data_IF_553483637781
#
_entry.id   IF_553483637781
#
_cell.length_a   1.000
_cell.length_b   1.000
_cell.length_c   1.000
_cell.angle_alpha   90.00
_cell.angle_beta   90.00
_cell.angle_gamma   90.00
#
_symmetry.space_group_name_H-M   'P 1'
#
loop_
_entity.id
_entity.type
_entity.pdbx_description
1 polymer ?
#
# COMPACT_ATOMS: atom_id res chain seq x y z
N UNK A 1 -14.18 0.19 -8.38
CA UNK A 1 -12.87 1.39 -8.58
C UNK A 1 -11.82 -0.02 -8.24
N UNK A 2 -10.45 0.17 -8.76
CA UNK A 2 -9.28 -0.51 -8.94
C UNK A 2 -8.77 -0.58 -7.58
N UNK A 3 -7.70 -1.35 -7.04
CA UNK A 3 -6.35 -1.26 -6.02
C UNK A 3 -6.02 0.13 -5.97
N UNK A 4 -5.81 0.58 -6.83
CA UNK A 4 -5.06 2.17 -6.36
C UNK A 4 -6.11 3.20 -5.84
N UNK A 5 -7.09 3.06 -6.71
CA UNK A 5 -8.72 3.69 -6.07
C UNK A 5 -8.60 3.65 -4.98
N UNK A 6 -8.91 2.38 -4.04
CA UNK A 6 -8.99 1.59 -3.11
C UNK A 6 -8.07 2.41 -1.84
N UNK A 7 -6.46 2.26 -2.31
CA UNK A 7 -5.81 2.66 -1.19
C UNK A 7 -5.89 4.40 -1.57
N UNK A 8 -5.50 4.88 -2.16
CA UNK A 8 -5.90 6.00 -1.88
C UNK A 8 -7.53 6.71 -0.73
N UNK A 9 -8.32 5.90 -0.72
CA UNK A 9 -9.40 5.91 0.32
C UNK A 9 -8.85 5.45 1.23
N UNK A 10 -8.06 3.84 1.69
CA UNK A 10 -7.71 3.83 2.69
C UNK A 10 -7.05 4.11 3.66
N UNK A 11 -5.77 4.84 2.73
CA UNK A 11 -4.32 4.88 3.65
C UNK A 11 -4.84 6.59 4.81
N UNK A 12 -5.25 7.32 3.54
CA UNK A 12 -5.94 8.85 4.74
C UNK A 12 -6.62 8.37 6.18
N UNK A 13 -7.42 7.17 6.16
CA UNK A 13 -7.86 6.54 7.11
C UNK A 13 -7.25 6.35 8.69
N UNK A 14 -5.75 5.80 8.43
CA UNK A 14 -4.73 5.43 9.23
C UNK A 14 -4.68 6.51 9.71
N UNK A 15 -3.85 8.02 8.69
CA UNK A 15 -3.50 8.77 9.31
C UNK A 15 -4.45 9.96 10.55
N UNK A 16 -5.70 9.48 9.65
CA UNK A 16 -6.70 10.55 10.58
C UNK A 16 -6.72 9.35 11.80
N UNK A 17 -7.24 8.54 11.99
CA UNK A 17 -7.03 7.70 13.52
C UNK A 17 -5.31 8.17 14.30
N UNK A 18 -4.56 8.16 13.86
CA UNK A 18 -3.36 8.43 13.93
C UNK A 18 -2.99 9.94 14.84
N UNK A 19 -3.82 10.82 13.69
CA UNK A 19 -3.85 12.28 14.62
C UNK A 19 -4.94 12.63 15.54
N UNK A 20 -5.91 12.13 15.21
CA UNK A 20 -7.42 12.40 16.34
C UNK A 20 -7.23 11.27 17.48
N UNK A 21 -6.47 10.62 17.71
CA UNK A 21 -5.51 9.62 19.09
C UNK A 21 -4.39 10.51 19.37
N UNK A 22 -3.99 11.18 19.00
CA UNK A 22 -2.86 11.80 19.03
C UNK A 22 -2.91 13.42 19.82
N UNK A 23 -4.26 13.99 19.15
CA UNK A 23 -4.74 14.98 19.72
C UNK A 23 -5.87 15.26 20.48
N UNK A 24 -6.13 14.05 21.31
CA UNK A 24 -6.96 13.36 22.00
C UNK A 24 -8.79 13.90 21.49
N UNK A 25 -9.04 14.28 19.88
CA UNK A 25 -10.17 14.66 19.71
C UNK A 25 -11.06 13.55 18.95
N UNK A 26 -10.46 11.72 19.44
CA UNK A 26 -11.29 11.02 19.08
C UNK A 26 -12.32 10.76 19.74
N UNK A 27 -13.50 10.62 18.75
CA UNK A 27 -15.02 10.45 19.57
C UNK A 27 -14.94 9.01 19.33
N UNK A 28 -16.29 8.54 20.36
CA UNK A 28 -16.50 7.16 19.73
C UNK A 28 -17.15 6.40 18.19
N UNK A 29 -17.98 7.64 17.99
CA UNK A 29 -18.54 7.81 16.54
C UNK A 29 -17.54 8.00 15.46
N UNK A 30 -16.29 8.49 15.50
CA UNK A 30 -15.46 9.23 14.46
C UNK A 30 -14.60 7.53 14.52
N UNK A 31 -13.94 7.24 16.11
CA UNK A 31 -13.28 5.68 15.43
C UNK A 31 -14.14 4.88 14.77
N UNK A 32 -15.03 4.79 15.41
CA UNK A 32 -16.16 3.37 14.79
C UNK A 32 -16.10 3.90 13.62
N UNK A 33 -16.39 4.69 12.81
CA UNK A 33 -16.28 5.08 11.24
C UNK A 33 -14.68 4.60 10.72
N UNK A 34 -13.95 4.67 11.27
CA UNK A 34 -12.45 4.87 10.80
C UNK A 34 -12.31 3.35 10.63
N UNK A 35 -12.63 2.79 12.14
CA UNK A 35 -12.34 1.32 11.85
C UNK A 35 -13.19 0.54 10.94
N UNK A 36 -14.27 1.26 10.91
CA UNK A 36 -15.21 0.21 9.92
C UNK A 36 -14.46 0.22 8.44
N UNK A 37 -14.35 2.10 8.04
CA UNK A 37 -13.47 1.78 6.52
C UNK A 37 -12.33 1.33 6.21
N UNK A 38 -11.54 1.63 7.32
CA UNK A 38 -10.02 0.63 7.45
C UNK A 38 -10.53 -0.82 7.62
N UNK A 39 -10.85 -1.56 8.23
CA UNK A 39 -11.34 -2.90 7.80
C UNK A 39 -12.11 -3.40 6.42
N UNK A 40 -13.16 -2.65 6.03
CA UNK A 40 -13.73 -2.93 4.33
C UNK A 40 -12.91 -2.67 3.53
N UNK A 41 -11.55 -1.47 3.94
CA UNK A 41 -10.99 -0.88 2.35
C UNK A 41 -9.55 -1.94 2.51
N UNK A 42 -9.06 -2.46 3.72
CA UNK A 42 -7.98 -3.65 3.75
C UNK A 42 -8.91 -5.05 2.96
N UNK A 43 -10.40 -5.32 3.48
CA UNK A 43 -10.58 -6.85 2.36
C UNK A 43 -10.77 -6.64 1.22
N UNK A 44 -11.08 -5.27 0.76
CA UNK A 44 -11.44 -4.82 -0.65
C UNK A 44 -9.79 -5.05 -1.13
N UNK A 45 -8.76 -4.31 -0.67
CA UNK A 45 -7.57 -4.46 -1.47
C UNK A 45 -6.55 -6.11 -1.61
N UNK A 46 -7.58 -6.63 -0.80
CA UNK A 46 -7.01 -8.32 -0.84
C UNK A 46 -7.75 -8.86 -1.82
N UNK A 47 -8.13 -8.21 -2.64
CA UNK A 47 -9.00 -8.92 -3.95
C UNK A 47 -7.70 -8.32 -5.10
N UNK A 48 -7.04 -7.83 -4.61
CA UNK A 48 -6.24 -7.60 -5.85
C UNK A 48 -4.91 -8.40 -5.60
N UNK A 49 -4.23 -8.47 -4.49
CA UNK A 49 -3.77 -9.36 -4.00
C UNK A 49 -3.31 -10.80 -5.20
N UNK A 50 -1.92 -10.95 -5.53
CA UNK A 50 -1.69 -11.88 -6.43
C UNK A 50 -1.59 -12.98 -6.07
N UNK A 51 -1.17 -14.37 -6.16
CA UNK A 51 -1.03 -15.55 -5.85
C UNK A 51 1.00 -14.91 -6.27
N UNK A 52 1.94 -15.03 -4.90
CA UNK A 52 3.26 -14.51 -5.04
C UNK A 52 3.30 -13.24 -4.30
N UNK A 53 2.32 -12.60 -3.66
CA UNK A 53 2.24 -11.74 -2.75
C UNK A 53 2.34 -10.24 -2.92
N UNK A 54 2.11 -10.12 -4.63
CA UNK A 54 2.97 -8.58 -4.96
C UNK A 54 0.85 -8.08 -5.43
N UNK A 55 0.61 -7.10 -5.07
CA UNK A 55 -0.43 -6.08 -5.83
C UNK A 55 -0.52 -4.96 -6.95
N UNK A 56 -1.35 -5.47 -7.77
CA UNK A 56 -1.89 -4.65 -9.38
C UNK A 56 -2.64 -4.08 -8.73
N UNK A 57 -3.24 -3.55 -10.17
CA UNK A 57 -4.41 -2.38 -10.18
C UNK A 57 -5.56 -2.92 -10.49
N UNK A 58 -5.43 -4.39 -11.26
CA UNK A 58 -6.60 -5.04 -11.40
C UNK A 58 -6.54 -6.63 -10.76
N UNK A 59 -5.69 -6.85 -9.94
CA UNK A 59 -5.56 -7.96 -9.32
C UNK A 59 -5.15 -8.76 -10.61
N UNK A 60 -5.22 -10.20 -10.16
CA UNK A 60 -5.11 -11.36 -11.08
C UNK A 60 -5.45 -11.12 -13.04
N UNK A 61 -6.35 -9.95 -13.07
CA UNK A 61 -6.27 -9.44 -14.72
C UNK A 61 -5.03 -9.14 -15.52
N UNK A 62 -3.94 -8.21 -14.15
CA UNK A 62 -2.99 -7.66 -14.81
C UNK A 62 -1.95 -8.89 -15.42
N UNK A 63 -1.11 -8.73 -16.28
CA UNK A 63 0.04 -9.40 -16.47
C UNK A 63 1.10 -9.72 -15.53
N UNK A 64 1.39 -8.57 -14.68
CA UNK A 64 2.18 -8.39 -13.20
C UNK A 64 2.13 -7.79 -12.12
N UNK A 65 2.22 -8.12 -10.99
CA UNK A 65 2.19 -6.96 -10.12
C UNK A 65 2.96 -5.19 -10.24
N UNK A 66 2.58 -4.33 -9.43
CA UNK A 66 3.10 -3.45 -9.03
C UNK A 66 4.06 -3.16 -8.08
N UNK A 67 5.31 -2.47 -8.32
CA UNK A 67 6.25 -2.53 -7.02
C UNK A 67 5.94 -1.26 -6.45
N UNK A 68 5.44 0.01 -7.00
CA UNK A 68 5.37 0.91 -6.44
C UNK A 68 3.82 0.55 -5.35
N UNK A 69 2.95 0.28 -5.79
CA UNK A 69 1.14 -0.33 -5.47
C UNK A 69 1.78 -1.12 -4.36
N UNK A 70 2.28 -2.11 -4.58
CA UNK A 70 2.83 -3.32 -3.79
C UNK A 70 3.67 -2.56 -2.48
N UNK A 71 4.65 -2.03 -2.17
CA UNK A 71 5.06 -1.32 -1.74
C UNK A 71 4.42 -0.57 -0.74
N UNK A 72 3.26 0.61 -1.72
CA UNK A 72 2.55 1.34 -0.67
C UNK A 72 1.35 0.42 0.05
N UNK A 73 0.51 -0.79 -0.36
CA UNK A 73 0.09 -1.34 0.40
C UNK A 73 0.41 -2.22 1.90
N UNK A 74 1.79 -2.67 1.51
CA UNK A 74 2.78 -3.31 2.34
C UNK A 74 3.00 -2.36 3.87
N UNK A 75 3.24 -0.95 3.49
CA UNK A 75 3.48 0.25 4.24
C UNK A 75 2.01 0.67 4.75
N UNK A 76 1.18 0.63 4.24
CA UNK A 76 -0.44 1.19 4.52
C UNK A 76 -0.97 0.37 5.61
N UNK A 77 -0.44 -1.31 5.12
CA UNK A 77 -1.20 -2.50 6.02
C UNK A 77 -0.14 -2.58 7.24
N UNK A 78 0.62 -2.29 7.31
CA UNK A 78 1.89 -2.65 8.58
C UNK A 78 1.73 -1.09 9.25
N UNK A 79 1.04 -0.21 9.43
CA UNK A 79 0.52 0.89 9.91
C UNK A 79 -0.86 0.43 10.79
N UNK A 80 -1.88 0.34 9.63
CA UNK A 80 -2.63 -0.22 9.97
C UNK A 80 -3.31 -0.91 11.39
N UNK A 81 -1.81 -2.18 11.07
CA UNK A 81 -1.97 -3.16 12.16
C UNK A 81 -2.57 -2.71 13.37
N UNK A 82 -1.87 -1.33 14.02
CA UNK A 82 -2.24 -0.76 15.16
C UNK A 82 -3.34 -0.48 15.51
N UNK A 83 -4.53 -0.61 14.52
CA UNK A 83 -6.06 -0.31 14.74
C UNK A 83 -6.85 -1.71 14.38
N UNK A 84 -6.72 -2.70 13.31
CA UNK A 84 -7.30 -3.58 12.68
C UNK A 84 -6.57 -4.12 12.70
N UNK A 85 -7.13 -6.00 12.28
CA UNK A 85 -6.59 -7.12 12.39
C UNK A 85 -5.96 -6.89 10.52
N UNK A 86 -4.69 -7.39 10.61
CA UNK A 86 -4.03 -7.71 9.36
C UNK A 86 -2.95 -9.35 9.30
N UNK A 87 -3.01 -10.09 8.85
CA UNK A 87 -2.54 -11.22 8.20
C UNK A 87 -1.29 -11.17 7.93
N UNK A 88 -0.37 -11.22 9.54
CA UNK A 88 1.57 -11.46 8.96
C UNK A 88 1.53 -12.12 8.32
N UNK A 89 1.28 -13.44 8.11
CA UNK A 89 2.24 -13.93 6.99
C UNK A 89 1.62 -13.53 5.46
N UNK A 90 0.81 -12.68 5.33
CA UNK A 90 0.35 -12.10 4.00
C UNK A 90 1.67 -10.63 3.70
N UNK A 91 1.44 -10.53 4.96
CA UNK A 91 2.44 -9.05 5.01
C UNK A 91 4.13 -9.51 4.41
N UNK A 92 4.08 -10.46 5.47
CA UNK A 92 5.66 -11.00 4.88
C UNK A 92 5.30 -11.80 3.59
N UNK A 93 4.64 -12.16 3.46
CA UNK A 93 4.93 -12.66 1.26
C UNK A 93 5.14 -11.48 0.91
N UNK A 94 4.19 -10.69 1.53
CA UNK A 94 4.28 -9.56 0.00
C UNK A 94 5.43 -8.62 0.18
N UNK A 95 6.39 -8.71 1.84
CA UNK A 95 7.59 -8.27 1.67
C UNK A 95 8.98 -8.72 1.00
N UNK A 96 8.71 -10.37 0.90
CA UNK A 96 9.38 -11.62 0.94
C UNK A 96 9.50 -10.78 -1.20
N UNK A 97 8.38 -10.98 -1.62
CA UNK A 97 8.00 -10.66 -2.87
C UNK A 97 8.84 -8.85 -3.30
N UNK A 98 8.76 -7.93 -2.48
CA UNK A 98 9.35 -6.92 -2.43
C UNK A 98 11.25 -6.98 -2.74
N UNK A 99 11.47 -7.65 -1.65
CA UNK A 99 12.51 -7.91 -1.53
C UNK A 99 13.94 -8.89 -2.58
N UNK A 100 12.98 -9.61 -3.00
CA UNK A 100 13.30 -10.17 -4.36
C UNK A 100 13.07 -9.60 -5.71
N UNK A 101 12.79 -8.01 -5.83
CA UNK A 101 12.24 -7.11 -6.61
C UNK A 101 14.33 -6.96 -7.39
N UNK A 102 13.89 -7.01 -8.80
CA UNK A 102 15.45 -6.85 -9.56
C UNK A 102 15.87 -5.34 -8.98
N UNK A 103 17.31 -5.29 -8.96
CA UNK A 103 18.16 -4.20 -8.75
C UNK A 103 18.97 -4.11 -9.97
N UNK A 104 18.92 -2.62 -10.71
CA UNK A 104 20.40 -1.53 -11.00
C UNK A 104 21.23 -2.07 -10.39
N UNK A 105 22.26 -1.81 -11.51
CA UNK A 105 23.78 -1.29 -11.09
C UNK A 105 24.04 -1.04 -10.37
N UNK A 106 23.32 0.20 -10.17
CA UNK A 106 23.21 1.12 -8.56
C UNK A 106 22.83 0.70 -7.38
N UNK A 107 22.03 -0.35 -7.43
CA UNK A 107 21.85 -1.28 -6.60
C UNK A 107 20.01 -0.39 -6.09
N UNK A 108 19.88 0.23 -7.09
CA UNK A 108 18.16 0.80 -7.19
C UNK A 108 17.17 -0.30 -7.71
N UNK A 109 15.89 -0.30 -7.14
CA UNK A 109 14.54 -1.15 -7.68
C UNK A 109 14.28 -0.61 -8.84
N UNK A 110 14.19 -1.60 -9.63
CA UNK A 110 13.57 -1.52 -10.69
C UNK A 110 12.06 -1.61 -10.94
N UNK A 111 11.37 -1.01 -10.77
CA UNK A 111 9.97 -0.87 -11.24
C UNK A 111 9.56 -1.65 -12.19
N UNK A 112 8.73 -2.83 -11.50
CA UNK A 112 7.52 -3.30 -12.57
C UNK A 112 6.40 -3.08 -12.23
N UNK A 113 4.88 -3.34 -13.36
CA UNK A 113 3.83 -3.27 -13.77
C UNK A 113 3.46 -1.90 -13.70
N UNK A 114 2.24 -1.56 -14.26
CA UNK A 114 1.73 -0.52 -13.96
C UNK A 114 1.13 -0.11 -12.89
N UNK A 115 1.16 1.67 -13.12
CA UNK A 115 0.15 2.25 -12.13
C UNK A 115 -0.31 3.24 -13.05
N UNK A 116 -1.48 3.52 -12.96
CA UNK A 116 -2.30 4.04 -13.90
C UNK A 116 -2.55 5.42 -13.01
N UNK A 117 -2.65 5.52 -12.04
CA UNK A 117 -3.11 7.18 -10.97
C UNK A 117 -2.00 7.37 -10.78
N UNK A 118 -1.94 9.05 -11.55
CA UNK A 118 -1.07 10.14 -11.32
C UNK A 118 -1.06 10.10 -9.74
N UNK A 119 -2.31 10.47 -8.88
CA UNK A 119 -2.46 11.23 -7.86
C UNK A 119 -1.59 10.34 -6.80
N UNK A 120 -1.90 9.31 -6.82
CA UNK A 120 -1.36 8.37 -5.70
C UNK A 120 0.36 8.18 -5.84
N UNK A 121 0.95 8.55 -7.21
CA UNK A 121 2.42 8.43 -7.23
C UNK A 121 3.07 10.19 -6.30
N UNK A 122 1.91 11.02 -5.94
CA UNK A 122 2.49 12.58 -5.53
C UNK A 122 3.56 12.70 -6.31
N UNK A 123 4.45 13.42 -5.43
CA UNK A 123 5.80 13.98 -5.95
C UNK A 123 6.69 13.20 -7.14
N UNK A 124 6.68 12.07 -6.97
CA UNK A 124 7.77 11.11 -8.61
C UNK A 124 6.82 11.30 -9.97
N UNK A 125 7.27 12.46 -9.63
CA UNK A 125 6.66 13.47 -11.15
C UNK A 125 7.98 13.50 -12.07
N UNK A 126 7.97 12.97 -12.99
CA UNK A 126 9.50 13.13 -13.40
C UNK A 126 10.06 11.29 -13.88
N UNK A 127 10.52 11.21 -15.38
CA UNK A 127 11.02 9.66 -15.78
C UNK A 127 11.34 8.73 -14.39
N UNK A 128 10.87 7.79 -14.32
CA UNK A 128 10.72 7.04 -13.01
C UNK A 128 12.33 7.00 -12.13
N UNK A 129 12.24 8.01 -11.16
CA UNK A 129 14.08 8.20 -10.55
C UNK A 129 14.07 6.65 -9.57
N UNK A 130 15.27 5.83 -10.02
CA UNK A 130 14.68 4.74 -8.84
C UNK A 130 14.74 5.14 -7.57
N UNK A 131 15.51 5.90 -7.02
CA UNK A 131 15.80 6.54 -5.41
C UNK A 131 14.78 6.50 -5.39
N UNK A 132 13.19 7.37 -4.96
CA UNK A 132 12.58 7.20 -4.38
C UNK A 132 11.99 6.18 -3.93
N UNK A 133 11.82 5.34 -4.57
CA UNK A 133 10.99 4.28 -5.16
C UNK A 133 11.73 3.14 -4.11
N UNK A 134 12.89 3.22 -4.39
CA UNK A 134 13.94 2.34 -3.77
C UNK A 134 14.02 2.88 -1.77
N UNK A 135 14.44 4.18 -2.00
CA UNK A 135 13.91 4.23 -0.49
C UNK A 135 12.56 4.00 -0.07
N UNK A 136 11.15 4.27 -1.00
CA UNK A 136 10.01 3.95 -0.47
C UNK A 136 9.71 2.31 0.19
N UNK A 137 10.63 1.21 -0.77
CA UNK A 137 10.53 0.00 -0.89
C UNK A 137 11.48 -0.73 0.53
N UNK A 138 12.53 0.73 1.16
CA UNK A 138 13.62 0.38 2.19
C UNK A 138 12.64 0.65 3.57
N UNK A 139 11.68 1.80 3.67
CA UNK A 139 11.13 1.93 4.70
C UNK A 139 9.82 1.72 5.46
#
# INVERSE_FOLDING_TARGET
GCGEQNMINFAPNIYMMQYLTATEQNTIESTEKLLRFMTLGHQRELLYLRSNGSYSTFGSADESGSTWLTAFVLKSFAQAKEFIYVDDSSLNRTRQWLMNSELDRSGCVIPVGKVISKGLKGGLRGKGSPVPLTAYVLI
#
